data_IF_438648576446
#
_entry.id   IF_438648576446
#
_cell.length_a   1.000
_cell.length_b   1.000
_cell.length_c   1.000
_cell.angle_alpha   90.00
_cell.angle_beta   90.00
_cell.angle_gamma   90.00
#
_symmetry.space_group_name_H-M   'P 1'
#
loop_
_entity.id
_entity.type
_entity.pdbx_description
1 polymer ?
#
# COMPACT_ATOMS: atom_id res chain seq x y z
N UNK A 1 -31.83 -32.56 37.09
CA UNK A 1 -30.52 -32.40 37.74
C UNK A 1 -29.31 -32.34 36.93
N UNK A 2 -28.71 -31.24 36.12
CA UNK A 2 -27.43 -30.08 36.23
C UNK A 2 -26.63 -31.35 35.88
N UNK A 3 -25.71 -31.28 34.72
CA UNK A 3 -24.62 -30.46 34.79
C UNK A 3 -24.13 -31.02 33.22
N UNK A 4 -24.24 -29.74 33.03
CA UNK A 4 -23.59 -28.76 31.65
C UNK A 4 -21.83 -28.75 31.80
N UNK A 5 -21.37 -29.71 31.28
CA UNK A 5 -19.59 -29.37 31.58
C UNK A 5 -19.45 -28.60 30.28
N UNK A 6 -19.04 -26.80 31.01
CA UNK A 6 -18.55 -26.15 29.65
C UNK A 6 -16.92 -26.72 29.79
N UNK A 7 -16.80 -27.38 28.59
CA UNK A 7 -14.95 -27.42 28.49
C UNK A 7 -15.13 -25.95 27.46
N UNK A 8 -14.39 -25.41 28.05
CA UNK A 8 -13.59 -23.76 27.95
C UNK A 8 -12.54 -23.66 27.07
N UNK A 9 -12.38 -24.47 25.67
CA UNK A 9 -11.21 -24.42 24.27
C UNK A 9 -10.89 -23.29 24.44
N UNK A 10 -9.89 -23.02 25.41
CA UNK A 10 -8.80 -21.72 25.51
C UNK A 10 -7.82 -22.17 23.47
N UNK A 11 -8.48 -21.45 22.73
CA UNK A 11 -7.89 -21.31 21.21
C UNK A 11 -6.74 -19.99 21.24
N UNK A 12 -5.68 -20.10 22.16
CA UNK A 12 -4.42 -19.41 21.93
C UNK A 12 -4.25 -18.80 20.79
N UNK A 13 -4.48 -17.80 20.08
CA UNK A 13 -4.79 -17.44 18.97
C UNK A 13 -3.18 -16.73 18.94
N UNK A 14 -1.77 -16.95 18.81
CA UNK A 14 -0.69 -16.53 18.86
C UNK A 14 -0.82 -15.72 17.23
N UNK A 15 -1.07 -14.28 17.39
CA UNK A 15 -0.64 -13.16 16.65
C UNK A 15 0.45 -12.72 15.87
N UNK A 16 0.90 -13.83 14.66
CA UNK A 16 2.34 -13.78 14.33
C UNK A 16 2.01 -12.32 14.02
N UNK A 17 2.60 -10.99 14.47
CA UNK A 17 2.62 -9.57 14.06
C UNK A 17 3.79 -9.30 13.13
N UNK A 18 2.83 -9.42 11.69
CA UNK A 18 3.30 -9.11 10.70
C UNK A 18 4.65 -7.80 10.53
N UNK A 19 5.94 -8.36 10.97
CA UNK A 19 6.28 -7.26 10.35
C UNK A 19 6.76 -6.26 9.03
N UNK A 20 5.95 -5.46 9.20
CA UNK A 20 5.79 -4.56 7.43
C UNK A 20 7.35 -4.28 7.27
N UNK A 21 8.45 -4.30 6.52
CA UNK A 21 9.51 -3.91 6.52
C UNK A 21 9.21 -2.44 6.61
N UNK A 22 9.73 -1.43 7.48
CA UNK A 22 9.76 -0.16 8.09
C UNK A 22 10.91 0.60 7.37
N UNK A 23 10.44 1.24 6.24
CA UNK A 23 11.39 2.23 5.30
C UNK A 23 12.21 3.06 6.66
N UNK A 24 13.25 3.44 6.39
CA UNK A 24 14.22 4.35 6.98
C UNK A 24 13.89 5.60 6.58
N UNK A 25 14.13 6.68 7.16
CA UNK A 25 14.01 8.39 7.10
C UNK A 25 14.45 8.52 5.60
N UNK A 26 15.36 8.10 5.47
CA UNK A 26 16.11 8.32 3.59
C UNK A 26 15.18 7.74 3.00
N UNK A 27 15.25 6.66 2.81
CA UNK A 27 14.44 6.09 1.96
C UNK A 27 13.19 6.90 1.95
N UNK A 28 12.05 6.97 2.61
CA UNK A 28 11.11 7.96 2.71
C UNK A 28 11.08 9.25 2.05
N UNK A 29 11.95 10.06 2.26
CA UNK A 29 12.47 11.56 1.63
C UNK A 29 12.73 11.52 0.33
N UNK A 30 13.79 10.28 -0.25
CA UNK A 30 14.33 9.67 -1.87
C UNK A 30 12.67 9.40 -2.19
N UNK A 31 11.77 8.27 -1.86
CA UNK A 31 10.92 7.99 -2.42
C UNK A 31 9.73 9.76 -2.65
N UNK A 32 9.57 10.00 -1.38
CA UNK A 32 8.54 11.26 -1.31
C UNK A 32 9.55 12.40 -2.44
N UNK A 33 10.57 12.62 -2.54
CA UNK A 33 11.38 13.86 -3.65
C UNK A 33 10.76 12.89 -5.48
N UNK A 34 10.85 11.43 -5.31
CA UNK A 34 10.67 10.47 -6.77
C UNK A 34 9.60 11.01 -7.21
N UNK A 35 8.28 10.69 -6.22
CA UNK A 35 6.82 10.97 -6.27
C UNK A 35 7.00 12.38 -6.96
N UNK A 36 7.22 13.21 -5.75
CA UNK A 36 7.20 14.78 -6.76
C UNK A 36 7.50 15.12 -7.98
N UNK A 37 9.00 14.12 -8.24
CA UNK A 37 9.88 14.78 -9.79
C UNK A 37 8.54 13.58 -10.99
N UNK A 38 8.03 12.92 -10.68
CA UNK A 38 7.18 12.09 -11.26
C UNK A 38 6.02 12.34 -11.43
N UNK A 39 5.74 13.62 -10.87
CA UNK A 39 4.54 14.16 -11.11
C UNK A 39 3.40 13.31 -10.04
N UNK A 40 3.60 12.43 -8.91
CA UNK A 40 2.35 11.50 -8.55
C UNK A 40 1.58 12.53 -7.71
N UNK A 41 2.12 13.73 -7.67
CA UNK A 41 0.99 14.26 -6.21
C UNK A 41 -0.40 15.31 -7.01
N UNK A 42 -0.12 15.29 -8.20
CA UNK A 42 -0.82 16.06 -9.06
C UNK A 42 -2.53 15.06 -9.12
N UNK A 43 -2.55 13.79 -8.80
CA UNK A 43 -3.34 12.93 -9.01
C UNK A 43 -3.60 12.16 -7.93
N UNK A 44 -2.78 12.39 -6.77
CA UNK A 44 -2.28 11.79 -5.87
C UNK A 44 -2.03 12.45 -4.60
N UNK A 45 -2.71 12.57 -3.09
CA UNK A 45 -2.18 13.10 -1.79
C UNK A 45 -2.49 11.79 -0.70
N UNK A 46 -1.79 12.22 0.05
CA UNK A 46 -1.41 11.27 1.27
C UNK A 46 -2.61 10.67 1.54
N UNK A 47 -3.47 11.84 2.29
CA UNK A 47 -4.67 11.38 3.07
C UNK A 47 -6.19 11.58 2.47
N UNK A 48 -5.99 12.14 1.04
CA UNK A 48 -7.26 12.35 0.41
C UNK A 48 -7.45 12.05 -0.74
N UNK A 49 -8.47 12.31 -1.38
CA UNK A 49 -9.05 11.60 -2.61
C UNK A 49 -9.02 12.82 -3.82
N UNK A 50 -7.83 13.14 -4.54
CA UNK A 50 -7.43 13.64 -5.50
C UNK A 50 -8.47 13.63 -7.04
N UNK A 51 -7.59 12.82 -7.98
CA UNK A 51 -7.99 11.94 -9.17
C UNK A 51 -7.70 10.77 -8.57
N UNK A 52 -6.78 10.11 -8.33
CA UNK A 52 -6.26 8.82 -7.77
C UNK A 52 -7.04 8.75 -5.81
N UNK A 53 -6.91 7.43 -5.97
CA UNK A 53 -6.65 7.44 -4.41
C UNK A 53 -5.71 7.87 -3.18
N UNK A 54 -6.30 8.06 -2.26
CA UNK A 54 -5.26 8.49 -1.00
C UNK A 54 -4.42 7.76 -0.87
N UNK A 55 -2.76 7.92 -0.79
CA UNK A 55 -1.78 6.73 -0.70
C UNK A 55 -2.09 6.01 0.63
N UNK A 56 -2.85 6.93 1.93
CA UNK A 56 -3.30 5.91 3.03
C UNK A 56 -4.49 4.83 2.76
N UNK A 57 -5.36 5.11 1.90
CA UNK A 57 -6.03 4.45 1.15
C UNK A 57 -5.71 3.00 0.43
N UNK A 58 -4.56 3.24 -0.72
CA UNK A 58 -3.95 2.06 -1.19
C UNK A 58 -2.93 1.44 0.13
N UNK A 59 -2.44 1.74 0.59
CA UNK A 59 -1.47 1.19 1.93
C UNK A 59 -2.69 0.18 3.13
N UNK A 60 -3.92 0.81 3.48
CA UNK A 60 -5.02 0.11 4.05
C UNK A 60 -5.22 -1.54 2.95
N UNK A 61 -5.60 -0.76 1.78
CA UNK A 61 -6.28 -2.27 1.16
C UNK A 61 -5.25 -2.63 1.02
N UNK A 62 -4.06 -2.65 0.98
CA UNK A 62 -3.28 -3.79 0.18
C UNK A 62 -2.12 -4.17 1.77
N UNK A 63 -2.98 -3.78 2.58
CA UNK A 63 -2.39 -4.30 4.07
C UNK A 63 -1.56 -5.45 3.94
N UNK A 64 -2.42 -6.59 4.08
CA UNK A 64 -2.45 -7.94 4.27
C UNK A 64 -1.76 -8.78 3.11
N UNK A 65 -1.43 -7.76 1.79
CA UNK A 65 -0.84 -8.45 0.42
C UNK A 65 0.66 -8.19 0.31
N UNK A 66 1.53 -9.73 0.34
CA UNK A 66 2.66 -9.67 0.53
C UNK A 66 3.90 -9.80 -0.96
N UNK A 67 2.80 -9.22 -1.56
CA UNK A 67 3.09 -9.14 -2.80
C UNK A 67 2.30 -7.59 -3.44
N UNK A 68 2.02 -6.46 -2.66
CA UNK A 68 1.70 -5.94 -2.96
C UNK A 68 2.59 -4.89 -3.54
N UNK A 69 4.04 -4.94 -3.09
CA UNK A 69 4.65 -3.50 -3.48
C UNK A 69 5.12 -3.81 -4.94
N UNK A 70 5.48 -5.47 -5.64
CA UNK A 70 5.62 -5.80 -6.80
C UNK A 70 4.23 -5.12 -7.72
N UNK A 71 2.92 -5.47 -7.05
CA UNK A 71 1.95 -5.35 -7.80
C UNK A 71 1.66 -3.89 -8.22
N UNK A 72 1.77 -3.29 -7.15
CA UNK A 72 1.79 -1.34 -7.14
C UNK A 72 2.69 -1.23 -7.96
N UNK A 73 4.04 -1.55 -8.13
CA UNK A 73 5.09 -1.35 -8.61
C UNK A 73 4.63 -1.27 -10.38
N UNK A 74 3.99 -2.30 -10.71
CA UNK A 74 3.43 -3.15 -11.87
C UNK A 74 2.49 -2.24 -12.40
N UNK A 75 1.76 -1.41 -11.47
CA UNK A 75 0.26 -0.75 -11.89
C UNK A 75 1.25 1.17 -11.73
N UNK A 76 2.05 1.21 -11.13
CA UNK A 76 2.54 2.89 -11.42
C UNK A 76 3.20 2.50 -12.69
N UNK A 77 3.87 1.35 -13.49
CA UNK A 77 4.58 1.82 -14.50
C UNK A 77 3.79 1.19 -15.98
N UNK A 78 3.04 0.85 -15.43
CA UNK A 78 1.86 0.47 -16.56
C UNK A 78 0.72 1.09 -16.91
N UNK A 79 0.49 1.72 -15.29
CA UNK A 79 -0.84 2.12 -15.64
C UNK A 79 -2.17 1.22 -14.83
N UNK A 80 -3.48 1.78 -14.55
CA UNK A 80 -4.37 0.90 -13.73
C UNK A 80 -5.99 1.09 -14.04
N UNK A 81 -6.79 0.31 -14.49
CA UNK A 81 -8.06 0.35 -14.65
C UNK A 81 -8.88 -0.28 -13.84
N UNK A 82 -10.15 0.12 -13.37
CA UNK A 82 -11.06 -0.23 -12.45
C UNK A 82 -10.75 -0.51 -11.29
N UNK A 83 -8.90 -0.51 -10.92
CA UNK A 83 -9.56 -0.95 -9.36
C UNK A 83 -9.82 0.35 -8.46
N UNK A 84 -9.79 1.50 -8.97
CA UNK A 84 -10.16 2.49 -7.68
C UNK A 84 -11.84 3.63 -8.75
N UNK A 85 -11.87 2.81 -9.58
CA UNK A 85 -12.89 3.73 -10.09
C UNK A 85 -13.20 3.64 -11.19
N UNK A 86 -13.68 4.25 -12.51
CA UNK A 86 -13.85 4.22 -13.67
C UNK A 86 -12.67 5.34 -14.36
N UNK A 87 -11.75 6.49 -13.33
CA UNK A 87 -10.73 7.11 -14.48
C UNK A 87 -9.25 6.01 -14.32
N UNK A 88 -8.69 6.33 -15.33
CA UNK A 88 -7.53 4.92 -15.56
C UNK A 88 -6.51 6.01 -15.07
N UNK A 89 -5.60 5.13 -14.10
CA UNK A 89 -4.18 5.92 -14.09
C UNK A 89 -3.47 5.76 -15.37
N UNK A 90 -2.66 6.65 -16.26
CA UNK A 90 -2.01 6.71 -17.22
C UNK A 90 -0.69 5.85 -16.50
N UNK A 91 0.10 5.44 -17.68
CA UNK A 91 1.18 4.75 -17.63
C UNK A 91 2.26 5.37 -17.85
N UNK A 92 3.54 5.24 -16.48
CA UNK A 92 4.50 6.41 -15.73
C UNK A 92 5.75 5.61 -16.99
N UNK A 93 5.53 6.14 -17.76
CA UNK A 93 6.93 5.64 -18.57
C UNK A 93 7.96 5.77 -18.71
N UNK A 94 8.16 7.28 -17.76
CA UNK A 94 10.06 7.22 -17.33
C UNK A 94 10.09 6.88 -16.11
N UNK A 95 9.12 5.92 -15.20
CA UNK A 95 9.42 5.53 -13.90
C UNK A 95 10.36 4.20 -14.08
N UNK A 96 11.62 4.49 -13.86
CA UNK A 96 12.17 2.87 -13.76
C UNK A 96 11.43 1.66 -13.08
N UNK A 97 11.93 0.28 -13.35
CA UNK A 97 11.77 -0.45 -12.02
C UNK A 97 11.65 -0.65 -11.05
N UNK A 98 13.21 0.22 -10.50
CA UNK A 98 13.12 0.33 -9.40
C UNK A 98 12.59 1.68 -8.56
N UNK A 99 12.39 2.65 -9.17
CA UNK A 99 12.05 3.81 -8.85
C UNK A 99 10.64 3.01 -8.58
N UNK A 100 10.12 2.93 -9.43
CA UNK A 100 8.36 1.82 -9.17
C UNK A 100 8.61 0.99 -7.86
N UNK A 101 9.69 0.27 -7.86
CA UNK A 101 9.61 -0.20 -6.55
C UNK A 101 9.70 0.15 -5.14
N UNK A 102 10.38 1.55 -5.26
CA UNK A 102 10.68 2.35 -4.65
C UNK A 102 9.37 3.34 -3.73
N UNK A 103 8.84 3.57 -4.78
CA UNK A 103 7.37 4.49 -4.41
C UNK A 103 6.62 3.14 -3.67
N UNK A 104 6.57 2.38 -4.56
CA UNK A 104 5.04 1.26 -4.48
C UNK A 104 5.29 0.66 -2.75
N UNK A 105 6.77 0.54 -2.02
CA UNK A 105 6.67 0.35 -0.81
C UNK A 105 6.49 1.61 0.20
N UNK A 106 6.90 2.95 -0.53
CA UNK A 106 6.79 3.92 0.26
C UNK A 106 4.68 4.76 0.59
N UNK A 107 4.61 3.94 -0.37
CA UNK A 107 2.90 4.07 -0.63
C UNK A 107 2.25 3.12 0.72
N UNK A 108 2.67 1.53 0.56
CA UNK A 108 2.48 0.82 1.42
C UNK A 108 2.76 1.04 3.13
N UNK A 109 3.82 1.92 3.23
CA UNK A 109 4.21 2.86 4.60
C UNK A 109 3.52 4.07 4.98
N UNK A 110 2.32 4.59 4.09
CA UNK A 110 1.88 5.83 3.84
C UNK A 110 0.72 5.33 5.37
N UNK A 111 0.71 6.28 6.34
CA UNK A 111 -0.33 6.54 7.53
C UNK A 111 -1.32 6.23 7.22
N UNK A 112 -2.44 5.18 8.16
CA UNK A 112 -3.59 5.10 7.42
C UNK A 112 -4.57 5.96 7.95
#
# INVERSE_FOLDING_TARGET
>A
MKHFSFFFSLCALAGAAHATPTLSAKEAAEALALAKGSGCLSCHAMDEKIVGPAYSKIADKYSADKDAAASLAQSIRNGSQGKWGRIPMPANGSVSNDDALTLARWILSSPK
#
